data_IF_911684058692
#
_entry.id   IF_911684058692
#
_cell.length_a   1.000
_cell.length_b   1.000
_cell.length_c   1.000
_cell.angle_alpha   90.00
_cell.angle_beta   90.00
_cell.angle_gamma   90.00
#
_symmetry.space_group_name_H-M   'P 1'
#
loop_
_entity.id
_entity.type
_entity.pdbx_description
1 polymer ?
#
# COMPACT_ATOMS: atom_id res chain seq x y z
N UNK A 1 15.42 14.59 -4.31
CA UNK A 1 14.11 15.08 -5.07
C UNK A 1 13.14 13.84 -5.92
N UNK A 2 13.88 12.51 -6.17
CA UNK A 2 13.48 11.54 -7.07
C UNK A 2 12.72 10.32 -6.07
N UNK A 3 13.26 10.53 -4.56
CA UNK A 3 12.94 9.69 -3.66
C UNK A 3 11.54 9.67 -3.03
N UNK A 4 11.36 11.21 -3.01
CA UNK A 4 10.11 11.78 -2.69
C UNK A 4 8.93 11.66 -3.49
N UNK A 5 8.99 11.20 -5.00
CA UNK A 5 8.35 11.09 -6.02
C UNK A 5 7.88 9.38 -5.69
N UNK A 6 8.95 8.76 -5.74
CA UNK A 6 8.84 7.27 -5.75
C UNK A 6 7.61 6.92 -4.20
N UNK A 7 8.59 7.61 -3.13
CA UNK A 7 7.20 7.08 -1.85
C UNK A 7 6.17 8.08 -1.88
N UNK A 8 5.88 8.95 -2.57
CA UNK A 8 4.41 9.37 -2.90
C UNK A 8 4.19 8.16 -4.12
N UNK A 9 4.58 8.26 -4.85
CA UNK A 9 3.83 7.18 -5.73
C UNK A 9 3.46 5.84 -5.23
N UNK A 10 3.99 5.51 -3.90
CA UNK A 10 3.90 3.69 -3.51
C UNK A 10 2.77 4.47 -2.47
N UNK A 11 2.59 5.60 -1.65
CA UNK A 11 2.04 5.74 -1.23
C UNK A 11 0.19 5.82 -1.65
N UNK A 12 0.22 6.48 -2.75
CA UNK A 12 -1.09 6.55 -3.51
C UNK A 12 -1.25 4.79 -4.27
N UNK A 13 -0.22 4.34 -4.64
CA UNK A 13 -0.82 3.00 -5.11
C UNK A 13 -1.29 1.92 -3.80
N UNK A 14 -0.56 1.90 -2.54
CA UNK A 14 -0.91 1.31 -1.13
C UNK A 14 -2.76 1.60 -1.17
N UNK A 15 -2.74 3.20 -1.23
CA UNK A 15 -4.43 3.33 -0.75
C UNK A 15 -4.98 3.26 -1.76
N UNK A 16 -4.53 2.76 -3.25
CA UNK A 16 -5.78 2.37 -4.27
C UNK A 16 -5.62 1.37 -3.97
N UNK A 17 -4.79 0.13 -3.42
CA UNK A 17 -5.03 -1.14 -3.19
C UNK A 17 -6.22 -1.40 -2.14
N UNK A 18 -5.89 -0.52 -1.14
CA UNK A 18 -6.68 -0.24 0.23
C UNK A 18 -8.47 -0.22 -0.30
N UNK A 19 -8.78 1.08 -1.57
CA UNK A 19 -9.70 0.95 -1.63
C UNK A 19 -10.08 0.07 -2.49
N UNK A 20 -9.62 -1.14 -3.64
CA UNK A 20 -10.08 -1.78 -4.18
C UNK A 20 -10.33 -3.00 -3.66
N UNK A 21 -9.56 -3.46 -2.25
CA UNK A 21 -10.31 -4.71 -1.53
C UNK A 21 -11.21 -4.07 -0.85
N UNK A 22 -11.56 -2.88 -0.30
CA UNK A 22 -12.64 -2.56 0.57
C UNK A 22 -13.93 -2.35 -0.46
N UNK A 23 -13.87 -1.72 -1.82
CA UNK A 23 -15.21 -1.10 -2.74
C UNK A 23 -15.50 -2.62 -3.86
N UNK A 24 -14.81 -3.68 -3.68
CA UNK A 24 -14.53 -4.75 -4.63
C UNK A 24 -14.53 -5.98 -3.59
N UNK A 25 -15.99 -6.96 -4.06
CA UNK A 25 -15.85 -8.50 -3.94
C UNK A 25 -14.78 -8.92 -4.55
N UNK A 26 -13.53 -8.77 -4.23
CA UNK A 26 -12.51 -8.95 -4.96
C UNK A 26 -13.12 -11.13 -4.73
N UNK A 27 -12.71 -12.20 -6.36
CA UNK A 27 -12.12 -13.65 -6.05
C UNK A 27 -11.48 -14.02 -5.04
N UNK A 28 -11.29 -14.32 -3.86
CA UNK A 28 -10.40 -14.57 -2.78
C UNK A 28 -8.77 -14.97 -3.06
N UNK A 29 -8.77 -15.66 -4.47
CA UNK A 29 -7.02 -15.54 -5.13
C UNK A 29 -6.86 -14.18 -5.54
N UNK A 30 -7.84 -13.22 -5.88
CA UNK A 30 -7.44 -12.12 -6.24
C UNK A 30 -7.00 -11.28 -4.96
N UNK A 31 -8.15 -11.00 -4.24
CA UNK A 31 -7.94 -10.34 -2.62
C UNK A 31 -6.10 -10.76 -2.21
N UNK A 32 -5.85 -12.44 -2.05
CA UNK A 32 -4.55 -12.48 -1.64
C UNK A 32 -3.54 -12.22 -2.30
N UNK A 33 -3.66 -12.44 -3.59
CA UNK A 33 -2.73 -11.32 -4.63
C UNK A 33 -2.49 -9.73 -4.68
N UNK A 34 -4.08 -8.78 -4.59
CA UNK A 34 -3.59 -7.32 -3.92
C UNK A 34 -3.37 -7.72 -2.50
N UNK A 35 -3.07 -8.25 -1.30
CA UNK A 35 -2.87 -8.08 -0.39
C UNK A 35 -1.26 -8.19 0.07
N UNK A 36 -0.97 -9.26 -0.72
CA UNK A 36 0.59 -9.01 -1.24
C UNK A 36 0.88 -8.48 -1.56
N UNK A 37 0.78 -7.54 -3.03
CA UNK A 37 1.25 -6.36 -3.59
C UNK A 37 1.05 -5.22 -2.87
N UNK A 38 0.14 -5.14 -1.58
CA UNK A 38 0.02 -3.77 -0.99
C UNK A 38 1.07 -4.46 0.22
N UNK A 39 1.69 -5.28 0.88
CA UNK A 39 2.80 -5.87 1.82
C UNK A 39 3.77 -5.44 1.18
N UNK A 40 4.37 -6.11 -0.54
CA UNK A 40 5.47 -5.36 -1.02
C UNK A 40 5.24 -3.70 -0.86
N UNK A 41 4.47 -3.26 -1.63
CA UNK A 41 4.72 -1.76 -1.53
C UNK A 41 4.97 -1.19 -0.21
N UNK A 42 4.31 -1.65 0.87
CA UNK A 42 4.36 -0.96 2.07
C UNK A 42 6.04 -1.51 2.71
N UNK A 43 6.31 -2.41 2.52
CA UNK A 43 7.79 -2.59 2.57
C UNK A 43 8.88 -1.88 2.01
N UNK A 44 8.56 -2.06 0.99
CA UNK A 44 9.21 -0.67 -0.49
C UNK A 44 9.35 0.23 0.13
N UNK A 45 7.83 0.93 0.97
CA UNK A 45 8.23 2.61 1.22
C UNK A 45 8.48 2.75 2.74
N UNK A 46 9.17 2.18 3.01
CA UNK A 46 9.40 1.58 4.71
C UNK A 46 11.28 1.46 4.45
N UNK A 47 11.80 1.06 3.71
CA UNK A 47 13.14 0.94 3.13
C UNK A 47 13.48 2.09 2.39
N UNK A 48 12.56 2.72 1.55
CA UNK A 48 12.75 4.13 1.48
C UNK A 48 12.53 5.54 2.31
N UNK A 49 12.21 5.05 3.93
CA UNK A 49 12.91 6.08 4.63
C UNK A 49 11.35 6.80 4.36
N UNK A 50 10.22 6.28 4.29
CA UNK A 50 8.49 7.17 4.41
C UNK A 50 7.83 6.59 5.39
N UNK A 51 7.79 7.99 5.88
CA UNK A 51 6.69 8.33 7.31
C UNK A 51 5.62 7.40 7.04
N UNK A 52 5.45 6.24 7.49
CA UNK A 52 4.00 5.83 7.46
C UNK A 52 3.22 6.71 8.90
N UNK A 53 2.14 7.11 7.86
CA UNK A 53 0.88 7.99 8.94
C UNK A 53 -0.14 7.25 9.51
N UNK A 54 0.20 5.72 8.58
CA UNK A 54 -1.00 5.34 8.53
C UNK A 54 -1.44 3.71 9.89
N UNK A 55 -0.10 3.64 10.24
CA UNK A 55 -0.26 2.44 10.67
C UNK A 55 -0.35 2.15 12.22
N UNK A 56 -0.57 3.25 13.02
CA UNK A 56 -0.95 3.37 14.43
C UNK A 56 -1.73 4.12 14.80
N UNK A 57 -3.02 4.47 13.59
CA UNK A 57 -4.46 4.82 13.90
C UNK A 57 -5.22 4.04 14.19
N UNK A 58 -4.67 2.11 14.02
CA UNK A 58 -6.07 1.46 13.96
C UNK A 58 -5.72 0.09 14.39
N UNK A 59 -4.87 0.58 15.47
CA UNK A 59 -5.07 -1.42 16.43
C UNK A 59 -5.68 -0.77 17.53
#
# INVERSE_FOLDING_TARGET
>A
MEQKKIVDALKNASRVLSKVMRSNCLPSDLEIEVCNLRYDLLTLNEELGGEDTAVLERM
#
